data_IF_490699499133
#
_entry.id   IF_490699499133
#
_cell.length_a   1.000
_cell.length_b   1.000
_cell.length_c   1.000
_cell.angle_alpha   90.00
_cell.angle_beta   90.00
_cell.angle_gamma   90.00
#
_symmetry.space_group_name_H-M   'P 1'
#
loop_
_entity.id
_entity.type
_entity.pdbx_description
1 polymer ?
#
# COMPACT_ATOMS: atom_id res chain seq x y z
N UNK A 1 6.72 46.83 -26.48
CA UNK A 1 5.85 46.00 -26.82
C UNK A 1 6.20 44.95 -26.93
N UNK A 2 6.14 44.16 -26.33
CA UNK A 2 6.71 42.68 -26.20
C UNK A 2 5.34 41.98 -27.06
N UNK A 3 5.89 41.08 -28.06
CA UNK A 3 5.10 40.29 -28.64
C UNK A 3 3.96 39.47 -27.75
N UNK A 4 2.54 39.27 -28.04
CA UNK A 4 1.27 38.58 -27.73
C UNK A 4 2.00 37.23 -28.51
N UNK A 5 3.23 36.63 -27.89
CA UNK A 5 2.90 35.02 -28.31
C UNK A 5 1.94 34.75 -27.80
N UNK A 6 0.72 33.52 -28.77
CA UNK A 6 -0.45 32.67 -28.39
C UNK A 6 -0.18 31.94 -27.60
N UNK A 7 -0.05 33.00 -26.17
CA UNK A 7 -0.24 32.06 -24.28
C UNK A 7 -0.26 30.79 -24.46
N UNK A 8 -0.32 30.06 -24.69
CA UNK A 8 -1.07 28.95 -24.52
C UNK A 8 -1.90 28.72 -22.76
N UNK A 9 -3.01 29.00 -22.79
CA UNK A 9 -3.93 29.16 -21.64
C UNK A 9 -3.93 27.58 -20.88
N UNK A 10 -3.69 27.39 -19.61
CA UNK A 10 -3.74 26.24 -18.96
C UNK A 10 -5.17 26.71 -18.03
N UNK A 11 -6.09 25.72 -17.74
CA UNK A 11 -6.92 25.69 -16.58
C UNK A 11 -6.46 25.01 -15.10
N UNK A 12 -5.94 25.54 -14.64
CA UNK A 12 -5.71 25.38 -13.20
C UNK A 12 -7.11 25.29 -11.97
N UNK A 13 -6.99 24.06 -10.98
CA UNK A 13 -7.75 24.20 -9.74
C UNK A 13 -6.74 24.51 -8.63
N UNK A 14 -7.11 25.53 -8.22
CA UNK A 14 -6.21 25.86 -6.80
C UNK A 14 -7.11 25.98 -5.42
N UNK A 15 -6.76 24.56 -4.82
CA UNK A 15 -7.43 24.70 -3.86
C UNK A 15 -6.01 25.19 -2.27
N UNK A 16 -7.45 26.40 -2.00
CA UNK A 16 -6.48 27.04 -0.86
C UNK A 16 -6.99 26.68 0.68
N UNK A 17 -6.54 26.88 1.47
CA UNK A 17 -7.25 26.52 2.99
C UNK A 17 -8.45 27.19 3.56
N UNK A 18 -8.83 27.92 2.67
CA UNK A 18 -10.58 28.86 2.73
C UNK A 18 -11.00 28.39 1.71
N UNK A 19 -10.93 28.38 0.30
CA UNK A 19 -11.42 28.09 -0.57
C UNK A 19 -10.90 27.30 -1.85
N UNK A 20 -11.54 27.09 -2.90
CA UNK A 20 -10.80 26.57 -4.29
C UNK A 20 -11.48 27.34 -5.23
N UNK A 21 -10.32 27.72 -6.46
CA UNK A 21 -10.34 28.91 -7.32
C UNK A 21 -10.07 27.87 -9.11
N UNK A 22 -10.59 27.80 -9.30
CA UNK A 22 -10.74 28.03 -10.77
C UNK A 22 -9.80 28.84 -12.11
N UNK A 23 -8.79 29.07 -12.67
CA UNK A 23 -8.33 30.01 -13.22
C UNK A 23 -7.77 29.31 -14.62
N UNK A 24 -7.77 30.28 -15.38
CA UNK A 24 -7.00 29.83 -16.90
C UNK A 24 -5.58 30.73 -16.40
N UNK A 25 -4.31 30.24 -16.77
CA UNK A 25 -3.50 30.54 -16.60
C UNK A 25 -2.40 30.71 -17.75
N UNK A 26 -1.63 31.68 -18.31
CA UNK A 26 -0.77 31.26 -19.04
C UNK A 26 0.21 29.91 -18.50
N UNK A 27 0.51 29.20 -19.57
CA UNK A 27 1.36 27.97 -19.43
C UNK A 27 2.87 28.56 -19.73
N UNK A 28 3.06 29.43 -20.25
CA UNK A 28 4.51 29.49 -20.25
C UNK A 28 4.83 30.71 -19.17
N UNK A 29 4.12 31.22 -18.37
CA UNK A 29 4.75 32.10 -17.19
C UNK A 29 5.43 31.22 -16.38
N UNK A 30 6.39 31.33 -15.46
CA UNK A 30 6.69 30.54 -14.19
C UNK A 30 6.17 30.89 -13.27
N UNK A 31 5.97 29.87 -11.75
CA UNK A 31 5.36 29.76 -11.41
C UNK A 31 5.34 30.65 -10.36
N UNK A 32 6.65 31.17 -10.36
CA UNK A 32 6.76 32.11 -9.24
C UNK A 32 6.19 33.54 -9.55
N UNK A 33 5.79 34.00 -10.95
CA UNK A 33 5.15 34.88 -11.46
C UNK A 33 3.55 35.01 -10.94
N UNK A 34 2.96 33.56 -11.31
CA UNK A 34 1.97 33.16 -11.00
C UNK A 34 0.98 33.31 -9.70
N UNK A 35 2.41 33.05 -8.60
CA UNK A 35 1.53 33.07 -7.47
C UNK A 35 1.47 33.88 -6.74
N UNK A 36 1.94 35.16 -6.77
CA UNK A 36 1.46 36.52 -5.96
C UNK A 36 -0.24 37.13 -6.37
N UNK A 37 -0.88 36.12 -7.65
CA UNK A 37 -2.16 36.39 -8.48
C UNK A 37 -2.67 35.51 -8.01
N UNK A 38 -2.44 34.46 -7.30
CA UNK A 38 -3.17 32.93 -7.34
C UNK A 38 -3.50 33.15 -5.91
N UNK A 39 -2.37 33.69 -4.93
CA UNK A 39 -2.61 34.14 -3.71
C UNK A 39 -3.54 35.12 -3.57
N UNK A 40 -3.49 35.93 -4.30
CA UNK A 40 -4.35 37.30 -4.00
C UNK A 40 -5.88 36.84 -4.26
N UNK A 41 -5.97 35.69 -5.62
CA UNK A 41 -7.43 35.25 -5.71
C UNK A 41 -7.82 34.50 -4.81
N UNK A 42 -7.14 33.61 -4.24
CA UNK A 42 -6.94 32.74 -2.94
C UNK A 42 -7.61 33.22 -1.56
N UNK A 43 -7.75 34.83 -1.48
CA UNK A 43 -7.76 35.29 0.21
C UNK A 43 -7.15 36.55 0.12
N UNK A 44 -7.69 37.53 0.91
CA UNK A 44 -7.70 39.15 0.89
C UNK A 44 -6.14 38.57 2.31
N UNK A 45 -6.83 37.84 3.07
CA UNK A 45 -5.42 37.57 4.27
C UNK A 45 -4.72 36.61 4.11
N UNK A 46 -4.61 35.84 2.95
CA UNK A 46 -3.50 34.81 2.21
C UNK A 46 -2.09 35.26 2.19
N UNK A 47 -2.06 37.04 1.42
CA UNK A 47 -0.59 37.14 1.37
C UNK A 47 -0.19 37.74 2.97
N UNK A 48 -0.77 37.98 3.62
CA UNK A 48 -0.29 38.63 5.52
C UNK A 48 -0.04 37.37 6.17
N UNK A 49 -0.34 36.06 5.99
CA UNK A 49 -0.58 34.69 6.57
C UNK A 49 1.07 34.55 5.89
N UNK A 50 1.23 34.43 4.97
CA UNK A 50 2.28 34.43 3.36
C UNK A 50 3.54 34.47 4.29
N UNK A 51 3.60 35.31 5.53
CA UNK A 51 5.19 35.77 6.54
C UNK A 51 5.26 35.74 7.43
N UNK A 52 4.23 34.71 8.27
CA UNK A 52 4.20 34.03 9.09
C UNK A 52 4.84 32.34 8.84
N UNK A 53 4.80 32.03 7.68
CA UNK A 53 5.06 30.87 7.17
C UNK A 53 6.20 30.89 6.22
N UNK A 54 7.20 31.70 5.40
CA UNK A 54 7.77 31.81 4.61
C UNK A 54 7.53 31.44 3.35
N UNK A 55 6.08 32.54 2.97
CA UNK A 55 5.34 31.86 1.89
C UNK A 55 4.85 30.82 1.56
N UNK A 56 4.57 30.98 0.05
CA UNK A 56 3.55 29.91 -0.09
C UNK A 56 3.87 29.10 -1.57
N UNK A 57 3.54 27.95 -1.50
CA UNK A 57 4.16 26.82 -2.76
C UNK A 57 2.94 26.49 -3.02
N UNK A 58 3.03 26.36 -4.57
CA UNK A 58 1.93 25.52 -5.09
C UNK A 58 2.00 23.79 -5.51
N UNK A 59 1.62 22.64 -4.58
CA UNK A 59 2.11 21.97 -4.80
C UNK A 59 0.84 20.43 -5.53
N UNK A 60 1.33 19.23 -5.98
CA UNK A 60 0.48 18.45 -6.98
C UNK A 60 0.16 17.62 -5.58
N UNK A 61 -0.69 16.69 -5.39
CA UNK A 61 -1.07 15.69 -4.72
C UNK A 61 -0.40 14.71 -4.73
N UNK A 62 0.00 14.46 -3.37
CA UNK A 62 1.46 13.75 -3.56
C UNK A 62 2.56 13.59 -3.79
N UNK A 63 2.80 14.77 -4.75
CA UNK A 63 3.89 15.39 -5.73
C UNK A 63 4.62 16.47 -4.80
N UNK A 64 6.66 16.44 -4.95
CA UNK A 64 7.03 17.63 -4.52
C UNK A 64 6.45 19.36 -4.91
N UNK A 65 6.46 20.07 -4.30
CA UNK A 65 6.74 21.41 -4.71
C UNK A 65 6.74 22.06 -5.77
N UNK A 66 5.97 22.68 -6.76
CA UNK A 66 6.72 22.84 -8.07
C UNK A 66 7.32 24.17 -8.13
N UNK A 67 8.66 23.33 -9.01
CA UNK A 67 9.62 24.48 -9.29
C UNK A 67 9.11 26.14 -9.58
N UNK A 68 9.71 27.14 -8.91
CA UNK A 68 9.22 27.97 -8.53
C UNK A 68 10.06 29.05 -10.18
N UNK A 69 10.67 28.62 -10.63
CA UNK A 69 11.36 29.25 -11.48
C UNK A 69 11.33 28.54 -12.85
N UNK A 70 10.40 27.81 -13.18
CA UNK A 70 10.10 27.02 -14.10
C UNK A 70 8.44 27.19 -15.08
N UNK A 71 8.17 27.40 -15.90
CA UNK A 71 6.93 27.73 -16.41
C UNK A 71 5.92 26.35 -16.29
N UNK A 72 4.84 26.73 -16.34
CA UNK A 72 3.64 25.17 -16.05
C UNK A 72 3.15 24.63 -16.98
N UNK A 73 3.81 24.70 -17.88
CA UNK A 73 4.43 24.10 -19.59
C UNK A 73 5.62 22.49 -19.18
N UNK A 74 6.58 23.79 -18.55
CA UNK A 74 7.90 23.02 -18.37
C UNK A 74 7.84 21.75 -17.39
N UNK A 75 6.94 22.23 -16.37
CA UNK A 75 6.56 20.75 -15.44
C UNK A 75 5.73 19.70 -15.74
N UNK A 76 5.25 20.28 -17.10
CA UNK A 76 4.67 19.01 -17.96
C UNK A 76 3.36 19.28 -17.05
N UNK A 77 2.48 20.09 -16.34
CA UNK A 77 1.08 20.53 -16.05
C UNK A 77 -0.23 20.10 -17.29
N UNK A 78 -1.52 19.86 -16.83
CA UNK A 78 -2.14 19.67 -17.89
C UNK A 78 -2.87 20.49 -17.94
N UNK A 79 -4.41 20.84 -18.76
CA UNK A 79 -5.25 21.37 -18.69
C UNK A 79 -6.42 20.99 -17.52
N UNK A 80 -7.08 21.28 -16.20
CA UNK A 80 -7.34 20.92 -15.38
C UNK A 80 -7.01 20.26 -14.54
N UNK A 81 -5.58 20.54 -14.62
CA UNK A 81 -4.72 19.71 -13.20
C UNK A 81 -4.96 20.41 -11.91
N UNK A 82 -5.14 20.07 -10.55
CA UNK A 82 -5.57 20.32 -9.62
C UNK A 82 -4.36 20.46 -8.33
N UNK A 83 -3.98 21.67 -8.07
CA UNK A 83 -3.02 22.17 -7.14
C UNK A 83 -3.32 22.51 -6.09
N UNK A 84 -2.46 22.53 -4.93
CA UNK A 84 -2.88 22.74 -3.31
C UNK A 84 -2.00 24.07 -3.10
N UNK A 85 -2.26 24.99 -3.06
CA UNK A 85 -1.89 26.08 -2.08
C UNK A 85 -1.20 25.86 -0.47
N UNK A 86 -0.48 25.92 0.03
CA UNK A 86 0.15 25.24 1.20
C UNK A 86 1.72 26.10 1.29
N UNK A 87 1.49 26.66 2.92
CA UNK A 87 2.54 27.44 3.59
C UNK A 87 3.73 26.01 3.17
N UNK A 88 5.30 26.97 3.03
CA UNK A 88 6.24 26.17 2.55
C UNK A 88 7.17 25.78 3.63
N UNK A 89 6.63 25.76 5.08
CA UNK A 89 7.07 25.37 6.11
C UNK A 89 6.06 23.75 6.34
N UNK A 90 4.94 23.72 5.66
CA UNK A 90 4.06 22.81 5.76
C UNK A 90 4.04 21.91 4.66
N UNK A 91 5.08 21.99 3.83
CA UNK A 91 5.57 20.98 2.23
C UNK A 91 5.33 19.78 2.51
N UNK A 92 4.01 19.01 1.48
CA UNK A 92 3.85 17.27 2.15
C UNK A 92 5.15 16.62 1.45
N UNK A 93 5.65 15.88 1.63
CA UNK A 93 6.88 14.80 0.89
C UNK A 93 6.16 13.95 -0.23
N UNK A 94 7.14 13.89 -0.76
CA UNK A 94 6.68 12.74 -2.00
C UNK A 94 6.05 11.29 -1.38
N UNK A 95 4.98 10.90 -1.81
CA UNK A 95 4.26 9.86 -1.59
C UNK A 95 4.93 8.76 -1.90
N UNK A 96 5.84 8.20 -1.28
CA UNK A 96 6.75 6.97 -1.32
C UNK A 96 5.45 5.68 -0.98
N UNK A 97 5.30 5.47 -1.66
CA UNK A 97 4.44 3.77 -1.57
C UNK A 97 5.03 2.81 -1.42
N UNK A 98 5.24 2.49 0.15
CA UNK A 98 6.79 1.20 0.29
C UNK A 98 5.98 0.36 0.24
N UNK A 99 4.59 -0.12 -0.06
CA UNK A 99 3.92 -1.38 0.12
C UNK A 99 3.31 -2.01 -0.40
N UNK A 100 3.17 -2.19 -1.90
CA UNK A 100 2.07 -2.74 -2.60
C UNK A 100 2.38 -4.42 -1.94
N UNK A 101 3.13 -4.69 -0.95
CA UNK A 101 3.31 -6.36 -0.51
C UNK A 101 2.61 -6.71 0.50
N UNK A 102 2.02 -5.74 1.44
CA UNK A 102 1.24 -5.97 2.10
C UNK A 102 0.16 -6.60 1.91
N UNK A 103 -0.24 -5.27 0.64
CA UNK A 103 -1.69 -4.90 0.42
C UNK A 103 -2.35 -6.12 -0.08
N UNK A 104 -1.15 -6.83 -1.14
CA UNK A 104 -1.84 -8.35 -1.59
C UNK A 104 -1.52 -9.70 -0.51
N UNK A 105 -0.75 -9.30 0.59
CA UNK A 105 -0.41 -10.58 2.03
C UNK A 105 -2.27 -10.30 2.39
N UNK A 106 -2.64 -9.34 2.57
CA UNK A 106 -3.96 -8.80 3.63
C UNK A 106 -5.31 -9.46 2.85
N UNK A 107 -4.98 -9.35 0.96
CA UNK A 107 -6.17 -9.77 0.04
C UNK A 107 -6.16 -11.56 -0.29
N UNK A 108 -4.88 -11.68 0.22
CA UNK A 108 -4.63 -13.56 0.14
C UNK A 108 -5.00 -14.16 1.26
N UNK A 109 -5.49 -13.39 2.57
CA UNK A 109 -5.96 -14.19 3.53
C UNK A 109 -7.24 -14.09 3.69
N UNK A 110 -7.94 -13.90 2.75
CA UNK A 110 -9.79 -13.96 2.64
C UNK A 110 -9.74 -15.03 1.56
N UNK A 111 -8.69 -15.95 0.97
CA UNK A 111 -8.86 -16.90 0.17
C UNK A 111 -9.78 -18.61 0.65
N UNK A 112 -11.26 -18.59 0.03
CA UNK A 112 -11.90 -19.68 0.59
C UNK A 112 -11.38 -21.22 0.88
N UNK A 113 -10.31 -20.85 -0.35
CA UNK A 113 -9.73 -22.74 0.01
C UNK A 113 -7.83 -22.22 0.73
N UNK A 114 -7.90 -21.65 1.34
CA UNK A 114 -6.70 -21.43 2.32
C UNK A 114 -6.37 -22.65 3.19
N UNK A 115 -5.57 -23.09 3.04
CA UNK A 115 -5.16 -24.21 4.04
C UNK A 115 -5.14 -23.92 5.43
N UNK A 116 -6.40 -24.02 6.18
CA UNK A 116 -7.21 -23.34 6.93
C UNK A 116 -6.30 -24.34 8.21
N UNK A 117 -6.57 -23.82 9.82
CA UNK A 117 -5.59 -24.78 10.68
C UNK A 117 -7.24 -25.61 11.12
N UNK A 118 -8.15 -25.84 10.90
CA UNK A 118 -9.24 -27.00 10.83
C UNK A 118 -9.02 -28.06 9.78
N UNK A 119 -8.29 -27.53 8.38
CA UNK A 119 -8.12 -29.06 7.27
C UNK A 119 -7.13 -29.55 7.86
N UNK A 120 -5.85 -28.87 8.36
CA UNK A 120 -4.75 -29.26 8.89
C UNK A 120 -5.21 -30.30 10.22
N UNK A 121 -5.65 -29.51 11.28
CA UNK A 121 -5.86 -30.19 12.07
C UNK A 121 -6.87 -31.80 12.10
N UNK A 122 -7.53 -31.96 10.87
CA UNK A 122 -8.44 -32.96 9.92
C UNK A 122 -7.55 -34.36 9.48
N UNK A 123 -6.47 -33.52 8.56
CA UNK A 123 -5.60 -34.03 8.01
C UNK A 123 -5.04 -35.03 9.30
N UNK A 124 -4.20 -34.34 9.98
CA UNK A 124 -3.24 -35.04 11.11
C UNK A 124 -3.78 -36.03 11.95
N UNK A 125 -5.13 -35.54 12.21
CA UNK A 125 -5.91 -36.59 13.04
C UNK A 125 -6.49 -37.57 12.18
N UNK A 126 -6.76 -37.57 11.01
CA UNK A 126 -6.87 -38.63 10.14
C UNK A 126 -6.01 -39.95 9.45
N UNK A 127 -4.46 -38.80 9.83
CA UNK A 127 -3.85 -39.63 9.45
C UNK A 127 -3.16 -40.88 10.61
N UNK A 128 -3.62 -39.89 11.85
CA UNK A 128 -3.18 -40.65 13.06
C UNK A 128 -3.93 -42.05 13.07
N UNK A 129 -5.06 -41.84 13.42
CA UNK A 129 -6.63 -43.05 13.00
C UNK A 129 -5.64 -44.17 12.35
N UNK A 130 -5.48 -43.75 10.87
CA UNK A 130 -5.27 -44.62 9.75
C UNK A 130 -3.84 -46.08 10.26
N UNK A 131 -2.50 -44.84 10.83
CA UNK A 131 -1.86 -45.34 11.11
C UNK A 131 -2.36 -46.41 12.86
N UNK A 132 -2.92 -45.81 13.24
CA UNK A 132 -3.25 -46.44 14.45
C UNK A 132 -4.52 -48.24 14.35
N UNK A 133 -4.95 -47.99 13.40
CA UNK A 133 -5.99 -48.80 12.67
C UNK A 133 -4.59 -49.71 11.97
N UNK A 134 -3.85 -49.42 11.27
CA UNK A 134 -2.62 -50.57 10.65
C UNK A 134 -2.43 -50.99 11.43
N UNK A 135 -1.62 -50.26 12.42
CA UNK A 135 -1.13 -50.90 13.73
C UNK A 135 -1.73 -52.45 14.80
N UNK A 136 -3.04 -51.96 14.93
CA UNK A 136 -3.73 -52.82 15.61
C UNK A 136 -4.21 -53.65 14.37
N UNK A 137 -4.50 -53.89 13.05
CA UNK A 137 -4.40 -54.52 11.93
C UNK A 137 -3.14 -55.80 12.07
N UNK A 138 -2.41 -54.82 11.65
CA UNK A 138 -0.73 -55.94 11.68
C UNK A 138 -0.60 -56.80 12.80
N UNK A 139 -0.83 -56.35 14.27
CA UNK A 139 -1.31 -57.12 15.55
C UNK A 139 -2.23 -58.09 15.12
N UNK A 140 -3.03 -58.07 15.03
CA UNK A 140 -4.62 -59.06 14.63
C UNK A 140 -3.81 -60.24 13.65
N UNK A 141 -3.29 -59.88 12.92
CA UNK A 141 -2.76 -61.32 11.88
C UNK A 141 -2.54 -62.23 12.50
N UNK A 142 -2.99 -63.66 12.61
CA UNK A 142 -2.02 -64.51 13.33
C UNK A 142 -0.77 -65.26 12.25
N UNK A 143 0.09 -65.53 12.78
CA UNK A 143 1.38 -65.91 11.95
C UNK A 143 2.35 -65.49 11.49
N UNK A 144 2.32 -63.83 12.03
CA UNK A 144 3.70 -63.45 11.87
C UNK A 144 4.71 -63.16 12.60
N UNK A 145 6.41 -63.41 12.84
CA UNK A 145 6.93 -63.72 13.37
C UNK A 145 7.10 -62.49 14.70
N UNK A 146 7.71 -62.68 15.73
CA UNK A 146 7.18 -61.74 17.01
C UNK A 146 7.71 -60.10 16.66
N UNK A 147 9.01 -60.09 16.46
CA UNK A 147 10.35 -59.24 16.11
C UNK A 147 9.24 -58.28 14.73
N UNK A 148 9.14 -58.85 13.73
CA UNK A 148 8.46 -58.34 12.66
C UNK A 148 7.39 -56.68 13.06
N UNK A 149 6.19 -57.35 13.84
CA UNK A 149 5.57 -57.25 15.40
C UNK A 149 5.68 -56.14 15.86
N UNK A 150 7.17 -56.12 16.69
CA UNK A 150 7.60 -55.26 17.37
C UNK A 150 7.76 -54.43 16.96
N UNK A 151 8.99 -54.19 15.41
CA UNK A 151 9.46 -53.29 14.67
C UNK A 151 8.17 -52.17 13.74
N UNK A 152 7.26 -52.59 13.53
CA UNK A 152 5.94 -52.57 13.18
C UNK A 152 5.31 -51.30 13.90
N UNK A 153 5.25 -51.62 15.30
CA UNK A 153 4.33 -51.42 16.60
C UNK A 153 5.47 -49.97 16.63
N UNK A 154 6.79 -50.20 17.25
CA UNK A 154 7.81 -49.14 17.16
C UNK A 154 7.85 -48.11 16.35
N UNK A 155 7.69 -48.28 14.75
CA UNK A 155 7.47 -47.56 13.45
C UNK A 155 6.43 -46.77 13.74
N UNK A 156 5.02 -47.46 13.80
CA UNK A 156 3.80 -46.65 14.18
C UNK A 156 3.98 -45.67 15.20
N UNK A 157 4.30 -45.94 16.49
CA UNK A 157 4.78 -44.99 17.33
C UNK A 157 5.59 -44.14 16.70
N UNK A 158 6.64 -44.10 16.65
CA UNK A 158 7.21 -43.06 16.07
C UNK A 158 6.49 -41.88 15.25
N UNK A 159 5.88 -42.46 13.77
CA UNK A 159 4.97 -41.85 13.66
C UNK A 159 3.98 -41.22 13.96
N UNK A 160 3.22 -41.75 14.84
CA UNK A 160 2.69 -40.57 15.77
C UNK A 160 3.13 -39.82 16.82
N UNK A 161 4.20 -40.31 17.34
CA UNK A 161 4.75 -39.12 17.78
C UNK A 161 5.41 -37.99 17.16
N UNK A 162 5.86 -37.92 15.80
CA UNK A 162 5.87 -37.43 15.08
C UNK A 162 4.96 -36.27 14.73
N UNK A 163 3.59 -37.54 14.37
CA UNK A 163 2.37 -36.50 13.66
C UNK A 163 2.18 -35.80 15.14
N UNK A 164 1.84 -36.39 16.06
CA UNK A 164 1.53 -35.39 17.57
C UNK A 164 2.16 -33.90 17.38
N UNK A 165 3.92 -34.12 17.73
CA UNK A 165 4.35 -33.09 17.81
C UNK A 165 4.54 -31.71 16.85
N UNK A 166 3.98 -32.02 15.65
CA UNK A 166 3.93 -31.64 14.06
C UNK A 166 2.70 -30.81 14.75
N UNK A 167 1.37 -31.19 15.16
CA UNK A 167 0.22 -30.95 15.32
C UNK A 167 0.09 -29.77 16.77
N UNK A 168 1.27 -29.76 17.82
CA UNK A 168 1.16 -29.14 18.71
C UNK A 168 2.06 -27.62 18.35
N UNK A 169 2.59 -27.96 17.06
CA UNK A 169 3.29 -26.79 16.96
C UNK A 169 2.36 -25.78 15.83
N UNK A 170 1.56 -26.14 15.63
CA UNK A 170 0.46 -25.11 14.59
C UNK A 170 -0.32 -24.38 15.46
N UNK A 171 -0.47 -24.21 17.07
CA UNK A 171 -1.19 -23.40 17.82
C UNK A 171 -0.36 -21.78 17.85
#
# INVERSE_FOLDING_TARGET
MPESATAGLCRVTVHAPAKSIDLAVPADVPVADLLPTLVSYAGDDLAERGLEHGGWILQRLGGQPLEEDRSLESIGLRDGETLYLRPRTDSLPEVVLDDLVDGIATTMQDRPFGWAPKISRRTLLSMLMLTLAAGLAALAVPGSSGELRALAAAGAGMLLLGGAGSASRAV
#
